data_IF_192603494218
#
_entry.id   IF_192603494218
#
_cell.length_a   1.000
_cell.length_b   1.000
_cell.length_c   1.000
_cell.angle_alpha   90.00
_cell.angle_beta   90.00
_cell.angle_gamma   90.00
#
_symmetry.space_group_name_H-M   'P 1'
#
loop_
_entity.id
_entity.type
_entity.pdbx_description
1 polymer ?
#
# COMPACT_ATOMS: atom_id res chain seq x y z
N UNK A 1 13.43 -13.47 -15.91
CA UNK A 1 13.64 -14.70 -15.40
C UNK A 1 14.38 -15.80 -15.81
N UNK A 2 13.96 -16.38 -17.02
CA UNK A 2 15.28 -17.43 -17.49
C UNK A 2 16.98 -17.45 -17.60
N UNK A 3 17.08 -16.34 -17.91
CA UNK A 3 18.39 -15.88 -17.85
C UNK A 3 19.27 -15.70 -16.30
N UNK A 4 18.58 -15.04 -15.22
CA UNK A 4 18.92 -15.55 -13.90
C UNK A 4 18.76 -16.82 -13.78
N UNK A 5 17.57 -17.99 -13.60
CA UNK A 5 17.74 -18.69 -13.65
C UNK A 5 18.78 -19.86 -14.04
N UNK A 6 19.25 -20.12 -14.75
CA UNK A 6 19.96 -20.72 -15.99
C UNK A 6 21.79 -19.88 -15.39
N UNK A 7 21.69 -19.06 -16.02
CA UNK A 7 22.95 -18.33 -15.41
C UNK A 7 23.67 -17.68 -14.11
N UNK A 8 22.81 -17.12 -13.59
CA UNK A 8 22.40 -16.50 -11.77
C UNK A 8 23.66 -17.26 -10.98
N UNK A 9 24.39 -16.62 -10.20
CA UNK A 9 25.33 -17.09 -9.66
C UNK A 9 26.97 -16.99 -10.18
N UNK A 10 27.22 -18.03 -9.64
CA UNK A 10 29.12 -18.13 -10.46
C UNK A 10 28.92 -18.10 -12.17
N UNK A 11 28.49 -18.76 -12.72
CA UNK A 11 27.96 -18.66 -14.40
C UNK A 11 28.14 -17.61 -14.74
N UNK A 12 27.43 -16.39 -14.62
CA UNK A 12 27.43 -15.26 -15.44
C UNK A 12 28.36 -14.35 -14.40
N UNK A 13 28.25 -14.59 -12.70
CA UNK A 13 29.52 -13.96 -12.10
C UNK A 13 30.71 -13.97 -12.85
N UNK A 14 31.58 -14.90 -13.20
CA UNK A 14 32.62 -15.40 -13.72
C UNK A 14 32.79 -15.46 -15.17
N UNK A 15 31.52 -15.13 -15.78
CA UNK A 15 31.56 -15.34 -17.50
C UNK A 15 32.69 -13.83 -18.14
N UNK A 16 33.33 -14.71 -18.64
CA UNK A 16 34.51 -13.91 -19.53
C UNK A 16 33.72 -13.13 -20.95
N UNK A 17 34.24 -11.99 -21.58
CA UNK A 17 33.14 -11.35 -22.33
C UNK A 17 32.97 -11.96 -23.53
N UNK A 18 31.72 -11.85 -24.10
CA UNK A 18 31.17 -12.38 -25.27
C UNK A 18 30.93 -14.49 -24.99
N UNK A 19 31.04 -14.61 -23.44
CA UNK A 19 31.37 -16.71 -23.50
C UNK A 19 29.84 -16.52 -23.37
N UNK A 20 28.74 -16.03 -23.21
CA UNK A 20 27.62 -16.48 -23.08
C UNK A 20 26.71 -16.19 -24.32
N UNK A 21 27.41 -15.52 -25.36
CA UNK A 21 26.46 -15.18 -26.71
C UNK A 21 26.13 -16.42 -27.58
N UNK A 22 26.64 -17.45 -27.32
CA UNK A 22 26.52 -18.27 -28.51
C UNK A 22 25.29 -19.17 -27.90
N UNK A 23 25.05 -18.80 -26.47
CA UNK A 23 24.10 -19.55 -25.99
C UNK A 23 23.06 -18.85 -25.47
N UNK A 24 23.28 -17.81 -25.12
CA UNK A 24 22.03 -16.98 -24.90
C UNK A 24 21.29 -15.95 -26.16
N UNK A 25 22.89 -15.44 -27.05
CA UNK A 25 21.79 -14.66 -28.14
C UNK A 25 21.03 -15.39 -29.31
N UNK A 26 20.65 -16.49 -29.17
CA UNK A 26 19.58 -16.54 -30.13
C UNK A 26 18.02 -16.20 -29.17
N UNK A 27 18.35 -17.00 -28.34
CA UNK A 27 17.19 -16.96 -27.19
C UNK A 27 16.33 -15.22 -26.91
N UNK A 28 17.48 -14.28 -27.12
CA UNK A 28 17.68 -13.13 -26.50
C UNK A 28 17.10 -12.46 -27.67
N UNK A 29 17.13 -12.64 -28.89
CA UNK A 29 17.09 -12.24 -30.37
C UNK A 29 15.27 -12.90 -30.50
N UNK A 30 15.23 -14.02 -30.02
CA UNK A 30 13.34 -14.63 -30.32
C UNK A 30 12.70 -14.29 -28.99
N UNK A 31 13.21 -13.68 -27.79
CA UNK A 31 12.39 -12.83 -26.86
C UNK A 31 11.90 -11.31 -27.59
N UNK A 32 13.22 -10.97 -28.55
CA UNK A 32 12.83 -9.32 -28.75
C UNK A 32 12.11 -9.40 -30.03
N UNK A 33 11.82 -10.31 -30.64
CA UNK A 33 10.92 -10.87 -31.99
C UNK A 33 9.62 -10.76 -31.44
N UNK A 34 9.43 -11.75 -30.45
CA UNK A 34 8.20 -11.51 -29.83
C UNK A 34 7.72 -10.18 -29.24
N UNK A 35 8.64 -9.56 -28.73
CA UNK A 35 7.73 -8.47 -27.85
C UNK A 35 7.25 -7.50 -29.09
N UNK A 36 8.01 -7.52 -30.53
CA UNK A 36 8.13 -6.45 -31.51
C UNK A 36 6.63 -7.42 -32.15
N UNK A 37 6.14 -8.05 -32.05
CA UNK A 37 5.41 -9.06 -32.77
C UNK A 37 3.96 -8.98 -32.07
N UNK A 38 4.25 -9.04 -31.05
CA UNK A 38 3.03 -8.97 -29.90
C UNK A 38 2.91 -7.66 -29.28
N UNK A 39 3.00 -6.70 -29.56
CA UNK A 39 2.75 -5.36 -29.03
C UNK A 39 1.49 -5.31 -27.87
N UNK A 40 0.47 -6.07 -28.64
CA UNK A 40 -0.95 -5.94 -27.72
C UNK A 40 -0.85 -6.75 -26.45
N UNK A 41 -0.14 -7.56 -26.38
CA UNK A 41 0.41 -8.05 -24.87
C UNK A 41 0.98 -7.28 -23.86
N UNK A 42 2.05 -6.89 -24.10
CA UNK A 42 2.79 -5.96 -23.34
C UNK A 42 1.90 -4.92 -23.68
N UNK A 43 1.06 -4.32 -23.92
CA UNK A 43 0.04 -3.50 -24.04
C UNK A 43 -0.67 -3.26 -22.91
N UNK A 44 -1.28 -4.37 -23.00
CA UNK A 44 -2.43 -5.09 -21.72
C UNK A 44 -1.69 -5.08 -20.46
N UNK A 45 -0.35 -5.50 -20.41
CA UNK A 45 0.16 -5.88 -18.87
C UNK A 45 0.62 -4.37 -18.70
N UNK A 46 0.96 -3.42 -19.22
CA UNK A 46 1.10 -1.78 -18.88
C UNK A 46 0.13 -1.02 -18.59
N UNK A 47 -0.89 -1.42 -19.18
CA UNK A 47 -2.48 -0.91 -19.13
C UNK A 47 -2.81 -1.81 -17.50
N UNK A 48 -2.72 -2.55 -17.63
CA UNK A 48 -2.86 -3.53 -16.05
C UNK A 48 -2.27 -2.74 -14.73
N UNK A 49 -1.05 -2.60 -15.41
CA UNK A 49 0.11 -1.81 -14.24
C UNK A 49 -0.09 -0.65 -14.45
N UNK A 50 -1.08 0.45 -14.76
CA UNK A 50 -1.58 1.69 -14.78
C UNK A 50 -2.56 1.69 -13.95
N UNK A 51 -3.53 0.92 -14.31
CA UNK A 51 -4.65 1.05 -13.62
C UNK A 51 -4.72 0.43 -12.05
N UNK A 52 -3.37 -0.87 -11.71
CA UNK A 52 -3.23 -1.01 -10.61
C UNK A 52 -2.27 0.18 -9.37
N UNK A 53 -1.83 0.91 -9.78
CA UNK A 53 -1.10 2.07 -9.51
C UNK A 53 -1.93 3.34 -9.77
N UNK A 54 -2.82 3.30 -10.01
CA UNK A 54 -4.38 4.71 -10.55
C UNK A 54 -4.78 3.85 -8.94
N UNK A 55 -5.58 2.85 -8.86
CA UNK A 55 -6.17 2.39 -7.74
C UNK A 55 -5.89 1.99 -6.62
N UNK A 56 -4.20 1.74 -6.70
CA UNK A 56 -3.25 1.90 -5.30
C UNK A 56 -3.24 3.81 -4.82
N UNK A 57 -3.28 4.54 -5.57
CA UNK A 57 -3.59 6.30 -5.34
C UNK A 57 -4.34 6.50 -4.84
N UNK A 58 -5.75 5.84 -5.19
CA UNK A 58 -6.97 6.17 -4.48
C UNK A 58 -6.93 5.44 -3.27
N UNK A 59 -6.70 4.58 -3.22
CA UNK A 59 -6.50 3.63 -1.36
C UNK A 59 -5.53 4.22 -0.32
N UNK A 60 -4.53 5.20 -1.44
CA UNK A 60 -3.75 5.82 -0.23
C UNK A 60 -4.45 7.17 0.15
N UNK A 61 -5.05 8.14 -0.95
CA UNK A 61 -5.87 8.90 -0.15
C UNK A 61 -7.22 8.85 0.61
N UNK A 62 -7.45 7.53 0.26
CA UNK A 62 -8.71 7.06 1.23
C UNK A 62 -7.97 6.59 2.92
N UNK A 63 -6.67 6.03 3.38
CA UNK A 63 -6.27 5.49 4.21
C UNK A 63 -5.74 7.27 5.02
N UNK A 64 -5.71 7.87 3.80
CA UNK A 64 -5.36 9.55 4.47
C UNK A 64 -6.71 9.91 5.47
N UNK A 65 -7.64 10.37 4.28
CA UNK A 65 -8.83 10.71 4.90
C UNK A 65 -9.58 10.00 6.06
N UNK A 66 -9.57 8.14 5.71
CA UNK A 66 -9.90 7.50 7.15
C UNK A 66 -8.80 8.04 8.56
N UNK A 67 -7.69 8.18 8.55
CA UNK A 67 -6.64 8.48 9.66
C UNK A 67 -7.42 9.68 10.26
N UNK A 68 -7.55 11.23 9.32
CA UNK A 68 -7.96 12.44 9.72
C UNK A 68 -9.11 12.62 10.23
N UNK A 69 -9.86 11.54 10.27
CA UNK A 69 -11.38 11.03 11.09
C UNK A 69 -10.77 10.12 11.84
N UNK A 70 -10.22 9.57 11.86
CA UNK A 70 -10.28 8.81 13.33
C UNK A 70 -10.04 9.82 14.10
N UNK A 71 -8.20 11.17 14.16
CA UNK A 71 -8.40 11.93 14.74
C UNK A 71 -9.15 12.99 15.55
N UNK A 72 -10.25 13.20 14.35
CA UNK A 72 -11.45 14.02 15.02
C UNK A 72 -12.54 13.10 15.22
N UNK A 73 -12.79 11.98 15.51
CA UNK A 73 -13.23 11.15 16.18
C UNK A 73 -12.97 11.00 17.67
N UNK A 74 -11.60 10.63 18.26
CA UNK A 74 -10.56 10.79 19.04
C UNK A 74 -11.21 12.17 19.84
N UNK A 75 -11.09 13.13 19.32
CA UNK A 75 -11.11 14.47 19.70
C UNK A 75 -12.29 14.74 20.62
N UNK A 76 -13.76 14.29 19.89
CA UNK A 76 -14.81 14.26 20.00
C UNK A 76 -14.95 13.37 21.00
N UNK A 77 -14.63 12.23 21.24
CA UNK A 77 -14.43 11.07 22.45
C UNK A 77 -14.01 11.74 23.63
N UNK A 78 -12.94 12.34 23.56
CA UNK A 78 -12.66 13.35 24.60
C UNK A 78 -13.62 13.95 25.74
N UNK A 79 -13.78 15.01 24.27
CA UNK A 79 -15.22 15.68 24.74
C UNK A 79 -15.69 15.68 25.69
N UNK A 80 -16.72 14.55 24.97
CA UNK A 80 -18.15 13.82 25.32
C UNK A 80 -17.41 13.35 26.96
N UNK A 81 -16.52 12.58 26.93
CA UNK A 81 -16.04 12.16 28.07
C UNK A 81 -15.85 13.33 29.25
N UNK A 82 -14.93 14.26 28.46
CA UNK A 82 -14.97 15.22 30.12
C UNK A 82 -16.39 15.93 29.94
N UNK A 83 -17.23 16.24 29.73
CA UNK A 83 -18.98 16.68 29.73
C UNK A 83 -19.39 15.61 30.66
N UNK A 84 -19.18 14.19 30.12
CA UNK A 84 -19.81 13.35 30.99
C UNK A 84 -19.73 13.09 32.41
N UNK A 85 -17.91 13.19 32.84
CA UNK A 85 -17.45 13.78 33.88
C UNK A 85 -18.00 15.21 34.97
N UNK A 86 -18.09 16.16 33.67
CA UNK A 86 -18.70 16.72 34.91
C UNK A 86 -19.85 16.93 35.18
N UNK A 87 -20.75 16.74 34.48
CA UNK A 87 -22.10 16.31 34.56
C UNK A 87 -22.29 15.31 36.02
N UNK A 88 -21.57 14.57 36.00
CA UNK A 88 -21.55 13.38 36.98
C UNK A 88 -21.24 14.24 38.23
N UNK A 89 -19.69 14.85 38.24
CA UNK A 89 -19.38 15.72 39.35
C UNK A 89 -20.11 16.81 39.75
N UNK A 90 -21.35 17.22 39.03
CA UNK A 90 -22.49 18.50 39.34
C UNK A 90 -23.31 17.67 39.98
N UNK A 91 -24.00 16.19 39.62
CA UNK A 91 -25.09 15.69 40.29
C UNK A 91 -24.27 14.96 41.96
N UNK A 92 -23.03 14.90 41.36
CA UNK A 92 -22.74 14.10 43.16
C UNK A 92 -22.35 15.28 44.00
N UNK A 93 -22.21 16.48 43.56
CA UNK A 93 -21.57 17.70 44.51
C UNK A 93 -22.61 18.75 44.85
N UNK A 94 -23.97 18.74 43.95
CA UNK A 94 -24.87 19.46 44.16
C UNK A 94 -26.32 18.87 44.47
N UNK A 95 -26.49 17.64 42.96
CA UNK A 95 -28.08 17.24 43.61
C UNK A 95 -28.31 16.26 44.48
N UNK A 96 -27.12 15.07 44.93
CA UNK A 96 -27.30 14.28 45.79
C UNK A 96 -27.40 14.65 47.30
N UNK A 97 -26.24 15.76 47.42
CA UNK A 97 -26.22 16.59 48.99
C UNK A 97 -28.12 17.41 49.30
N UNK A 98 -28.28 18.22 47.76
CA UNK A 98 -30.00 18.69 48.18
C UNK A 98 -30.79 17.76 48.27
N UNK A 99 -30.70 16.60 47.72
CA UNK A 99 -31.73 15.34 47.79
C UNK A 99 -31.82 14.57 48.98
N UNK A 100 -30.92 14.42 49.74
CA UNK A 100 -30.76 14.42 51.35
C UNK A 100 -31.31 15.41 52.18
N UNK A 101 -31.34 16.71 51.86
CA UNK A 101 -32.30 17.33 52.57
C UNK A 101 -33.39 17.38 52.70
N UNK A 102 -34.16 16.66 51.92
CA UNK A 102 -35.87 16.54 51.79
C UNK A 102 -36.20 15.07 51.84
#
# INVERSE_FOLDING_TARGET
EDFTQRYGGGKAATAVASSLNKEFGPKLKEQMQYCVDHPEEISKLAKVKAQVSEVKGVMMENIEKVLDRGEKIELLVDKTENLRSQVSNCISSFLLPLLSCF
#
